data_IF_064560077237
#
_entry.id   IF_064560077237
#
_cell.length_a   1.000
_cell.length_b   1.000
_cell.length_c   1.000
_cell.angle_alpha   90.00
_cell.angle_beta   90.00
_cell.angle_gamma   90.00
#
_symmetry.space_group_name_H-M   'P 1'
#
loop_
_entity.id
_entity.type
_entity.pdbx_description
1 polymer ?
#
# COMPACT_ATOMS: atom_id res chain seq x y z
N UNK A 1 -27.52 -16.00 19.52
CA UNK A 1 -26.46 -14.40 19.72
C UNK A 1 -25.46 -15.19 18.21
N UNK A 2 -25.49 -14.46 17.03
CA UNK A 2 -24.83 -14.97 15.79
C UNK A 2 -23.40 -13.70 16.12
N UNK A 3 -22.51 -14.87 16.46
CA UNK A 3 -21.15 -13.72 16.98
C UNK A 3 -20.57 -13.52 15.12
N UNK A 4 -19.83 -12.92 15.03
CA UNK A 4 -19.51 -12.50 13.19
C UNK A 4 -17.83 -12.70 14.00
N UNK A 5 -16.88 -13.51 13.73
CA UNK A 5 -15.78 -13.74 13.41
C UNK A 5 -15.14 -13.02 12.88
N UNK A 6 -14.79 -12.10 13.60
CA UNK A 6 -13.67 -10.95 12.98
C UNK A 6 -12.25 -12.08 12.98
N UNK A 7 -11.66 -11.93 11.98
CA UNK A 7 -10.46 -12.98 11.28
C UNK A 7 -9.43 -12.55 11.65
N UNK A 8 -9.44 -11.51 12.97
CA UNK A 8 -8.30 -11.07 12.98
C UNK A 8 -7.32 -11.60 14.49
N UNK A 9 -7.77 -12.31 15.54
CA UNK A 9 -7.22 -12.96 16.28
C UNK A 9 -6.74 -14.47 15.87
N UNK A 10 -5.58 -15.04 16.10
CA UNK A 10 -5.38 -16.37 15.75
C UNK A 10 -6.39 -17.38 16.72
N UNK A 11 -7.24 -18.25 15.58
CA UNK A 11 -8.22 -19.21 16.79
C UNK A 11 -7.79 -19.75 18.38
N UNK A 12 -8.36 -19.42 19.35
CA UNK A 12 -7.61 -19.48 20.96
C UNK A 12 -7.01 -19.07 21.51
N UNK A 13 -7.05 -17.68 21.14
CA UNK A 13 -6.38 -16.37 21.88
C UNK A 13 -6.85 -15.88 23.21
N UNK A 14 -6.31 -16.52 24.19
CA UNK A 14 -6.50 -16.60 25.94
C UNK A 14 -7.14 -15.04 26.40
N UNK A 15 -8.50 -14.54 26.87
CA UNK A 15 -8.21 -12.75 27.27
C UNK A 15 -6.43 -12.72 28.07
N UNK A 16 -5.95 -11.59 27.84
CA UNK A 16 -4.60 -10.87 28.43
C UNK A 16 -5.08 -10.92 29.74
N UNK A 17 -4.21 -10.91 30.69
CA UNK A 17 -4.34 -10.14 32.03
C UNK A 17 -4.96 -8.82 31.73
N UNK A 18 -4.27 -7.99 30.98
CA UNK A 18 -4.75 -6.26 30.93
C UNK A 18 -6.05 -6.04 30.17
N UNK A 19 -6.78 -7.10 30.13
CA UNK A 19 -7.89 -7.20 29.21
C UNK A 19 -9.34 -6.56 29.77
N UNK A 20 -10.10 -5.13 29.11
CA UNK A 20 -10.95 -4.60 30.12
C UNK A 20 -12.04 -5.77 30.60
N UNK A 21 -12.56 -5.33 31.61
CA UNK A 21 -13.75 -6.46 31.95
C UNK A 21 -13.25 -7.85 32.07
N UNK A 22 -12.01 -7.94 32.01
CA UNK A 22 -11.75 -9.50 32.00
C UNK A 22 -12.41 -10.73 32.46
N UNK A 23 -12.84 -10.63 34.30
CA UNK A 23 -13.16 -10.78 35.26
C UNK A 23 -14.78 -11.47 34.77
N UNK A 24 -15.26 -10.57 34.34
CA UNK A 24 -16.54 -10.12 34.20
C UNK A 24 -16.72 -11.19 32.69
N UNK A 25 -16.00 -11.13 31.46
CA UNK A 25 -15.92 -11.68 30.34
C UNK A 25 -16.22 -13.48 31.20
N UNK A 26 -14.77 -13.31 31.98
CA UNK A 26 -14.56 -14.71 32.17
C UNK A 26 -15.71 -15.43 33.12
N UNK A 27 -16.00 -14.91 34.23
CA UNK A 27 -17.78 -14.90 34.55
C UNK A 27 -18.76 -15.52 34.02
N UNK A 28 -19.06 -14.87 32.93
CA UNK A 28 -19.92 -14.98 31.42
C UNK A 28 -19.61 -16.38 30.50
N UNK A 29 -18.03 -16.75 30.87
CA UNK A 29 -18.18 -17.85 29.46
C UNK A 29 -17.02 -18.06 29.03
N UNK A 30 -16.84 -16.24 28.83
CA UNK A 30 -15.92 -16.04 27.63
C UNK A 30 -13.86 -16.00 27.79
N UNK A 31 -13.65 -16.92 26.98
CA UNK A 31 -12.38 -17.30 27.07
C UNK A 31 -11.74 -17.37 26.03
N UNK A 32 -11.92 -16.27 25.37
CA UNK A 32 -10.93 -15.67 24.32
C UNK A 32 -11.24 -14.64 23.74
N UNK A 33 -10.48 -14.01 23.29
CA UNK A 33 -10.69 -12.22 22.28
C UNK A 33 -11.92 -12.54 21.25
N UNK A 34 -11.17 -13.51 19.91
CA UNK A 34 -12.48 -13.71 19.54
C UNK A 34 -14.13 -13.67 19.70
N UNK A 35 -14.25 -13.87 20.84
CA UNK A 35 -15.63 -14.68 21.40
C UNK A 35 -16.45 -13.13 21.60
N UNK A 36 -15.58 -12.36 21.82
CA UNK A 36 -15.55 -10.36 22.09
C UNK A 36 -15.48 -9.65 20.52
N UNK A 37 -15.11 -9.80 19.50
CA UNK A 37 -14.83 -8.99 18.78
C UNK A 37 -15.82 -9.48 17.53
N UNK A 38 -16.08 -8.15 17.97
CA UNK A 38 -17.66 -7.63 16.20
C UNK A 38 -18.88 -7.63 17.16
N UNK A 39 -18.48 -8.08 18.41
CA UNK A 39 -19.69 -7.67 19.52
C UNK A 39 -20.48 -6.34 19.78
N UNK A 40 -21.62 -6.24 19.50
CA UNK A 40 -22.18 -4.60 20.21
C UNK A 40 -22.39 -4.04 21.14
N UNK A 41 -22.92 -3.16 21.43
CA UNK A 41 -23.24 -2.86 23.05
C UNK A 41 -23.97 -3.84 23.73
N UNK A 42 -25.33 -4.05 23.07
CA UNK A 42 -26.44 -5.38 23.80
C UNK A 42 -25.61 -5.98 23.53
N UNK A 43 -25.47 -7.41 23.05
CA UNK A 43 -24.91 -8.36 23.66
C UNK A 43 -23.58 -7.99 24.23
N UNK A 44 -22.79 -7.08 24.62
CA UNK A 44 -22.02 -7.31 26.15
C UNK A 44 -22.89 -6.95 26.81
N UNK A 45 -23.73 -6.25 26.83
CA UNK A 45 -24.67 -5.37 28.25
C UNK A 45 -25.56 -7.05 28.91
N UNK A 46 -26.16 -7.74 28.04
CA UNK A 46 -26.32 -9.55 28.16
C UNK A 46 -25.45 -10.28 28.52
N UNK A 47 -24.01 -9.63 28.58
CA UNK A 47 -22.98 -11.13 29.41
C UNK A 47 -22.67 -9.94 31.09
N UNK A 48 -23.42 -8.95 30.87
CA UNK A 48 -23.19 -8.16 32.43
C UNK A 48 -22.41 -6.99 33.02
N UNK A 49 -21.93 -6.51 31.53
CA UNK A 49 -21.11 -5.32 31.23
C UNK A 49 -22.31 -4.15 31.07
N UNK A 50 -21.68 -2.72 32.06
CA UNK A 50 -22.61 -1.63 31.69
C UNK A 50 -22.20 -1.37 30.88
N UNK A 51 -23.05 -0.38 30.08
CA UNK A 51 -23.05 0.26 28.40
C UNK A 51 -21.34 1.27 28.63
N UNK A 52 -21.39 1.92 29.53
CA UNK A 52 -19.40 2.51 29.12
C UNK A 52 -18.54 1.40 29.37
N UNK A 53 -18.54 0.14 29.97
CA UNK A 53 -17.48 -0.80 29.83
C UNK A 53 -17.90 -1.62 28.39
N UNK A 54 -18.90 -2.14 27.64
CA UNK A 54 -18.81 -2.23 26.65
C UNK A 54 -18.04 -1.34 25.35
N UNK A 55 -18.98 0.05 25.42
CA UNK A 55 -17.76 0.88 24.53
C UNK A 55 -16.53 1.21 24.97
N UNK A 56 -16.12 0.71 25.97
CA UNK A 56 -14.46 0.86 26.66
C UNK A 56 -14.09 -0.10 25.83
N UNK A 57 -14.83 -1.71 25.46
CA UNK A 57 -14.02 -2.65 25.27
C UNK A 57 -13.96 -2.35 23.64
N UNK A 58 -15.06 -2.09 23.27
CA UNK A 58 -15.03 -2.15 21.62
C UNK A 58 -14.09 -1.59 20.97
N UNK A 59 -13.53 0.16 22.05
CA UNK A 59 -12.77 1.10 21.42
C UNK A 59 -11.26 0.02 21.57
N UNK A 60 -11.22 -0.55 22.82
CA UNK A 60 -9.95 -1.76 23.04
C UNK A 60 -9.96 -2.48 22.15
N UNK A 61 -10.69 -2.87 21.88
CA UNK A 61 -10.34 -3.83 20.52
C UNK A 61 -10.29 -3.62 19.29
N UNK A 62 -10.78 -2.71 19.04
CA UNK A 62 -10.67 -1.30 17.84
C UNK A 62 -8.66 -1.10 17.26
N UNK A 63 -8.40 -1.00 18.71
CA UNK A 63 -6.91 -0.21 18.94
C UNK A 63 -6.21 -1.25 18.60
N UNK A 64 -6.37 -2.51 19.15
CA UNK A 64 -5.87 -3.78 19.17
C UNK A 64 -5.70 -4.34 17.82
N UNK A 65 -6.83 -4.32 17.30
CA UNK A 65 -6.57 -4.41 15.44
C UNK A 65 -6.21 -3.97 15.21
N UNK A 66 -5.77 -2.24 15.18
CA UNK A 66 -5.06 -1.46 14.00
C UNK A 66 -3.33 -2.06 14.55
N UNK A 67 -3.04 -2.19 16.27
CA UNK A 67 -2.12 -2.94 16.81
C UNK A 67 -1.41 -3.97 16.20
N UNK A 68 -2.45 -4.61 15.98
CA UNK A 68 -1.86 -6.07 15.56
C UNK A 68 -1.17 -6.00 14.31
N UNK A 69 -2.33 -5.40 13.50
CA UNK A 69 -2.22 -5.16 11.73
C UNK A 69 -0.68 -5.18 11.58
N UNK A 70 -0.31 -3.54 12.78
CA UNK A 70 1.15 -3.04 12.49
C UNK A 70 2.68 -3.71 12.39
N UNK A 71 2.03 -4.88 13.93
CA UNK A 71 3.54 -5.71 14.46
C UNK A 71 3.38 -6.89 14.30
N UNK A 72 2.16 -7.78 13.59
CA UNK A 72 2.45 -8.88 13.22
C UNK A 72 3.42 -9.60 12.06
N UNK A 73 3.90 -10.65 12.31
CA UNK A 73 5.17 -11.37 10.96
C UNK A 73 4.11 -11.19 9.96
N UNK A 74 4.27 -10.83 9.08
CA UNK A 74 3.36 -10.49 7.65
C UNK A 74 3.71 -11.68 7.34
N UNK A 75 3.23 -12.46 7.36
CA UNK A 75 2.48 -14.36 6.53
C UNK A 75 1.09 -13.71 5.94
N UNK A 76 1.08 -13.88 4.56
CA UNK A 76 0.25 -13.79 3.80
C UNK A 76 -0.84 -13.27 3.86
N UNK A 77 -0.81 -11.83 3.93
CA UNK A 77 -0.92 -10.52 3.15
C UNK A 77 -0.98 -10.18 2.07
N UNK A 78 -1.71 -11.06 0.96
CA UNK A 78 -1.79 -10.73 -0.64
C UNK A 78 -2.16 -9.03 -0.33
N UNK A 79 -1.52 -8.56 -0.31
CA UNK A 79 -1.90 -6.99 -1.11
C UNK A 79 -2.00 -7.55 -2.18
N UNK A 80 -2.99 -6.75 -2.16
CA UNK A 80 -3.90 -7.17 -3.77
C UNK A 80 -2.63 -5.91 -4.37
N UNK A 81 -1.81 -5.58 -5.35
CA UNK A 81 -1.02 -5.33 -5.62
C UNK A 81 -1.74 -4.50 -7.02
N UNK A 82 -2.02 -2.74 -6.66
CA UNK A 82 -2.66 -2.26 -7.67
C UNK A 82 -1.69 -1.83 -8.99
N UNK A 83 -2.52 -2.44 -10.64
CA UNK A 83 -1.92 -2.20 -11.28
C UNK A 83 -1.64 -0.57 -11.21
N UNK A 84 -0.32 -0.13 -11.53
CA UNK A 84 -0.09 0.81 -11.86
C UNK A 84 0.84 1.22 -13.22
N UNK A 85 -0.48 2.13 -14.11
CA UNK A 85 0.39 2.62 -15.35
C UNK A 85 0.76 3.87 -15.54
N UNK A 86 2.18 4.36 -15.62
CA UNK A 86 2.83 5.51 -15.57
C UNK A 86 2.63 6.24 -16.99
N UNK A 87 2.74 5.05 -18.04
CA UNK A 87 2.76 5.53 -19.36
C UNK A 87 2.54 4.24 -19.89
N UNK A 88 1.75 4.43 -20.89
CA UNK A 88 0.92 3.17 -22.28
C UNK A 88 2.45 3.49 -23.26
N UNK A 89 2.35 1.94 -23.94
CA UNK A 89 3.48 1.69 -24.79
C UNK A 89 3.28 3.16 -26.02
N UNK A 90 3.64 4.16 -26.42
CA UNK A 90 3.68 5.05 -27.26
C UNK A 90 5.66 5.42 -27.41
N UNK A 91 5.49 5.83 -29.18
CA UNK A 91 6.73 6.69 -29.79
C UNK A 91 6.87 7.71 -28.66
N UNK A 92 8.01 8.47 -28.41
CA UNK A 92 8.45 9.60 -27.85
C UNK A 92 9.58 10.00 -29.08
N UNK A 93 9.59 11.10 -29.04
CA UNK A 93 10.30 12.10 -29.74
C UNK A 93 10.80 13.39 -29.61
N UNK A 94 10.14 13.92 -28.22
CA UNK A 94 10.67 14.70 -27.62
C UNK A 94 10.70 14.57 -25.91
N UNK A 95 11.37 15.00 -25.32
CA UNK A 95 11.70 14.71 -23.60
C UNK A 95 10.20 15.46 -23.11
N UNK A 96 9.98 14.73 -22.11
CA UNK A 96 8.02 15.14 -21.23
C UNK A 96 8.40 14.39 -19.94
N UNK A 97 7.02 15.19 -19.36
CA UNK A 97 7.06 14.73 -17.77
C UNK A 97 5.61 14.46 -18.06
N UNK A 98 5.34 13.21 -17.06
CA UNK A 98 4.24 12.18 -17.12
C UNK A 98 3.32 13.40 -15.79
N UNK A 99 1.66 13.14 -16.34
CA UNK A 99 1.18 13.23 -15.14
C UNK A 99 1.06 12.69 -13.76
N UNK A 100 0.44 13.17 -12.87
CA UNK A 100 0.89 12.98 -11.46
C UNK A 100 -0.49 11.83 -11.42
N UNK A 101 0.04 10.67 -10.69
CA UNK A 101 -1.09 9.55 -10.68
C UNK A 101 -0.62 9.47 -8.94
N UNK A 102 -1.78 9.43 -8.46
CA UNK A 102 -1.87 8.99 -7.06
C UNK A 102 -1.82 7.61 -6.52
N UNK A 103 -1.28 7.20 -5.71
CA UNK A 103 -0.68 6.06 -4.83
C UNK A 103 -1.46 6.00 -3.84
N UNK A 104 -2.35 6.80 -3.28
CA UNK A 104 -2.84 6.89 -2.06
C UNK A 104 -1.61 6.69 -0.57
N UNK A 105 -1.52 6.02 -0.09
CA UNK A 105 -1.03 5.68 1.27
C UNK A 105 -0.01 4.29 0.77
N UNK A 106 0.42 4.03 0.10
CA UNK A 106 1.12 3.08 -0.39
C UNK A 106 3.00 3.83 -0.80
N UNK A 107 3.41 3.05 0.06
CA UNK A 107 4.61 3.58 0.17
C UNK A 107 5.94 3.12 -0.84
N UNK A 108 5.53 2.09 -1.70
CA UNK A 108 6.36 1.18 -2.50
C UNK A 108 5.80 1.36 -3.64
N UNK A 109 6.33 1.32 -4.83
CA UNK A 109 6.21 1.00 -6.30
C UNK A 109 7.57 0.12 -6.77
N UNK A 110 6.75 -0.98 -7.54
CA UNK A 110 7.69 -1.86 -8.66
C UNK A 110 7.30 -1.38 -9.69
N UNK A 111 8.66 -1.00 -10.43
CA UNK A 111 8.14 -0.36 -11.99
C UNK A 111 9.16 -1.18 -12.77
N UNK A 112 8.22 -1.50 -14.18
CA UNK A 112 9.05 -2.13 -15.45
C UNK A 112 8.90 -0.91 -16.94
N UNK A 113 10.11 -0.45 -16.94
CA UNK A 113 10.58 0.11 -17.87
C UNK A 113 10.86 -0.59 -19.18
N UNK A 114 10.06 -1.12 -20.37
CA UNK A 114 9.91 -2.01 -21.67
C UNK A 114 10.03 -0.87 -22.34
N UNK A 115 11.23 -0.91 -23.14
CA UNK A 115 11.99 -0.14 -24.73
C UNK A 115 11.61 -1.17 -25.66
N UNK A 116 10.86 -1.04 -26.56
CA UNK A 116 10.15 -1.77 -27.65
C UNK A 116 10.84 -1.44 -29.23
N UNK A 117 11.53 -0.08 -29.24
CA UNK A 117 12.03 0.09 -30.10
C UNK A 117 12.76 1.90 -30.22
N UNK A 118 13.80 1.92 -30.64
CA UNK A 118 14.79 2.91 -30.63
C UNK A 118 15.37 3.13 -32.10
N UNK A 119 15.65 4.50 -32.66
CA UNK A 119 15.93 4.70 -33.49
C UNK A 119 16.58 6.40 -33.48
N UNK A 120 17.19 6.81 -34.27
CA UNK A 120 18.03 7.96 -33.99
C UNK A 120 19.75 8.30 -34.63
N UNK A 121 20.44 9.01 -33.98
CA UNK A 121 22.11 9.26 -33.50
C UNK A 121 22.26 9.22 -32.50
N UNK A 122 22.92 7.98 -32.07
CA UNK A 122 23.24 7.90 -30.45
C UNK A 122 22.24 8.38 -29.36
N UNK A 123 20.95 8.02 -29.84
CA UNK A 123 19.60 8.07 -29.20
C UNK A 123 20.33 7.96 -27.52
N UNK A 124 19.48 8.40 -26.70
CA UNK A 124 19.27 8.09 -25.38
C UNK A 124 18.04 8.61 -24.66
N UNK A 125 17.54 7.48 -23.65
CA UNK A 125 16.53 7.58 -22.92
C UNK A 125 16.99 7.78 -21.28
N UNK A 126 16.76 8.80 -20.61
CA UNK A 126 16.32 8.82 -19.30
C UNK A 126 15.50 9.28 -18.65
N UNK A 127 14.82 8.11 -17.93
CA UNK A 127 13.15 8.03 -17.08
C UNK A 127 13.62 8.35 -15.76
N UNK A 128 13.21 9.38 -14.97
CA UNK A 128 13.14 9.78 -13.59
C UNK A 128 12.00 9.50 -13.25
N UNK A 129 11.93 9.09 -11.69
CA UNK A 129 10.59 8.75 -10.74
C UNK A 129 10.31 10.23 -10.22
N UNK A 130 9.66 11.20 -10.10
CA UNK A 130 9.39 11.63 -8.75
C UNK A 130 8.29 11.72 -7.69
N UNK A 131 8.01 11.86 -7.01
CA UNK A 131 6.96 11.80 -5.69
C UNK A 131 7.25 12.98 -5.25
N UNK A 132 5.77 13.32 -5.12
CA UNK A 132 5.20 14.77 -4.13
C UNK A 132 4.15 14.16 -3.30
N UNK A 133 3.57 15.02 -1.96
CA UNK A 133 2.86 14.96 -1.49
C UNK A 133 1.49 15.50 -1.97
N UNK A 134 1.50 16.64 -2.52
CA UNK A 134 0.65 17.05 -3.42
C UNK A 134 1.03 17.33 -4.54
N UNK A 135 0.00 17.20 -5.97
CA UNK A 135 -0.12 17.89 -7.26
C UNK A 135 0.74 18.88 -7.66
N UNK A 136 0.44 20.07 -6.63
CA UNK A 136 1.44 21.58 -6.99
C UNK A 136 2.32 21.60 -5.89
N UNK A 137 2.87 20.39 -5.17
CA UNK A 137 3.58 20.47 -4.38
C UNK A 137 5.32 20.31 -4.89
N UNK A 138 6.54 20.80 -4.12
CA UNK A 138 7.79 20.47 -4.36
C UNK A 138 7.67 18.52 -5.05
N UNK A 139 8.46 18.38 -5.89
CA UNK A 139 8.69 17.20 -6.48
C UNK A 139 9.96 16.63 -5.87
N UNK A 140 9.92 15.87 -5.78
CA UNK A 140 11.71 14.62 -4.88
C UNK A 140 11.86 13.59 -6.27
N UNK A 141 12.83 13.55 -6.73
CA UNK A 141 13.37 12.37 -7.34
C UNK A 141 13.40 11.27 -6.47
N UNK A 142 13.33 10.20 -6.86
CA UNK A 142 13.02 8.68 -5.88
C UNK A 142 14.16 7.69 -6.24
N UNK A 143 14.11 7.77 -7.63
CA UNK A 143 14.74 6.36 -8.65
C UNK A 143 14.91 6.96 -10.02
N UNK A 144 16.02 6.32 -10.60
CA UNK A 144 15.80 6.46 -12.20
C UNK A 144 16.08 5.36 -13.26
N UNK A 145 15.57 5.25 -14.44
CA UNK A 145 16.20 4.05 -15.05
C UNK A 145 17.30 5.34 -16.18
N UNK A 146 17.94 4.15 -16.82
CA UNK A 146 18.96 4.80 -17.51
C UNK A 146 20.42 5.65 -17.25
N UNK A 147 20.79 6.11 -18.43
CA UNK A 147 20.46 5.94 -19.88
C UNK A 147 20.65 5.21 -20.41
N UNK A 148 19.25 4.86 -21.20
CA UNK A 148 19.37 3.25 -22.24
C UNK A 148 19.29 4.04 -23.22
N UNK A 149 20.17 3.33 -24.21
CA UNK A 149 20.87 3.38 -25.71
C UNK A 149 19.93 2.20 -26.62
N UNK A 150 19.03 1.19 -25.98
CA UNK A 150 18.53 0.29 -26.93
C UNK A 150 17.23 0.25 -26.59
N UNK A 151 17.03 -1.00 -27.15
CA UNK A 151 15.84 -1.76 -26.53
C UNK A 151 16.10 -2.83 -25.32
N UNK A 152 15.50 -2.68 -24.45
CA UNK A 152 15.84 -3.22 -22.71
C UNK A 152 14.59 -3.22 -22.37
N UNK A 153 14.70 -4.23 -21.30
CA UNK A 153 13.23 -3.96 -20.04
C UNK A 153 14.28 -4.01 -19.01
N UNK A 154 13.53 -3.30 -17.65
CA UNK A 154 14.44 -3.18 -16.72
C UNK A 154 13.13 -2.98 -15.68
N UNK A 155 13.22 -3.69 -14.43
CA UNK A 155 12.54 -3.49 -13.38
C UNK A 155 13.29 -3.03 -12.30
N UNK A 156 12.75 -1.68 -11.41
CA UNK A 156 12.79 -1.32 -10.32
C UNK A 156 11.68 -1.21 -8.97
N UNK A 157 12.82 -1.26 -8.58
CA UNK A 157 11.30 -1.56 -6.54
C UNK A 157 12.00 -0.34 -6.28
N UNK A 158 10.98 0.63 -5.84
CA UNK A 158 11.52 1.88 -5.20
C UNK A 158 10.38 2.32 -3.76
N UNK A 159 11.06 2.94 -2.53
CA UNK A 159 10.33 3.02 -1.32
C UNK A 159 10.38 3.90 -1.04
N UNK A 160 9.76 4.71 0.29
CA UNK A 160 9.56 5.72 0.69
C UNK A 160 9.13 6.95 -0.26
N UNK A 161 8.08 6.24 -1.14
CA UNK A 161 7.11 7.14 -1.88
C UNK A 161 6.38 8.09 -1.15
N UNK A 162 5.69 9.76 -2.09
CA UNK A 162 4.59 10.38 -0.82
C UNK A 162 2.90 9.79 -2.18
N UNK A 163 2.11 10.53 -1.44
CA UNK A 163 1.15 10.13 -2.00
C UNK A 163 0.59 10.24 -3.41
N UNK A 164 1.60 11.30 -4.56
CA UNK A 164 2.20 11.29 -5.77
C UNK A 164 3.28 11.24 -6.69
N UNK A 165 3.07 10.06 -7.23
CA UNK A 165 3.95 9.63 -8.63
C UNK A 165 3.87 10.13 -10.18
N UNK A 166 5.22 10.74 -10.23
CA UNK A 166 5.35 10.97 -12.02
C UNK A 166 6.48 10.78 -12.38
N UNK A 167 6.21 10.07 -14.06
CA UNK A 167 8.10 10.29 -14.51
C UNK A 167 8.48 11.61 -14.94
N UNK A 168 9.48 11.58 -15.06
CA UNK A 168 10.14 12.64 -16.52
C UNK A 168 11.04 12.09 -16.93
N UNK A 169 10.64 12.11 -18.49
CA UNK A 169 11.54 11.40 -19.59
C UNK A 169 12.41 12.40 -20.66
N UNK A 170 13.38 12.35 -20.42
CA UNK A 170 14.61 13.29 -20.86
C UNK A 170 15.14 11.95 -22.19
N UNK A 171 15.26 12.97 -23.22
CA UNK A 171 15.71 12.52 -24.51
C UNK A 171 17.22 12.66 -24.45
N UNK A 172 18.18 12.13 -25.38
CA UNK A 172 19.00 12.72 -25.90
C UNK A 172 19.95 12.32 -27.07
N UNK A 173 20.73 12.64 -27.49
CA UNK A 173 20.93 12.07 -29.24
C UNK A 173 20.50 13.46 -30.45
N UNK A 174 20.08 12.78 -31.56
CA UNK A 174 20.27 13.75 -32.90
C UNK A 174 18.93 12.71 -33.98
N UNK A 175 17.79 13.50 -33.32
CA UNK A 175 16.02 13.10 -34.15
C UNK A 175 16.00 11.66 -33.25
N UNK A 176 16.24 11.44 -32.22
CA UNK A 176 15.89 10.29 -31.13
C UNK A 176 14.45 9.79 -30.89
N UNK A 177 14.24 8.96 -31.17
CA UNK A 177 12.61 8.32 -30.99
C UNK A 177 12.88 6.99 -30.26
N UNK A 178 11.87 6.84 -28.97
CA UNK A 178 11.73 5.94 -28.05
C UNK A 178 10.46 5.16 -28.20
N UNK A 179 9.74 4.32 -27.96
CA UNK A 179 8.83 3.55 -28.05
C UNK A 179 8.93 2.66 -26.65
N UNK A 180 8.65 3.13 -25.72
CA UNK A 180 8.66 2.52 -24.42
C UNK A 180 6.95 2.62 -23.48
N UNK A 181 7.19 1.28 -22.73
CA UNK A 181 5.88 1.73 -21.51
C UNK A 181 6.28 2.03 -20.17
N UNK A 182 5.43 2.18 -19.07
CA UNK A 182 6.06 2.54 -17.72
C UNK A 182 4.85 1.98 -16.85
N UNK A 183 5.23 0.13 -16.86
CA UNK A 183 3.92 0.23 -16.25
C UNK A 183 4.28 -0.65 -14.25
N UNK A 184 3.85 -1.59 -13.71
CA UNK A 184 3.90 -1.88 -12.17
C UNK A 184 2.87 -2.22 -11.97
N UNK A 185 3.47 -2.53 -10.21
CA UNK A 185 2.35 -2.42 -9.27
C UNK A 185 2.71 -1.65 -8.14
N UNK A 186 1.85 -1.36 -7.54
CA UNK A 186 2.11 -0.56 -5.76
C UNK A 186 1.81 -1.21 -4.86
N UNK A 187 2.69 -1.36 -3.56
CA UNK A 187 2.69 -2.07 -2.76
C UNK A 187 2.44 -1.24 -1.18
#
# INVERSE_FOLDING_TARGET
>A
VVWRALRLAAPGTSLPAGFPSRTLLLAAGVLAVEEVVGASVDELNALGLTTSQAERLIVWIERLSMTVFQSGPRQGQHYDADEVTLRESAAMTSSTTGEWLELGDRGTLRLDLAITAVSGTAPSLHVQIETAKTTGGPARVVDAFGPETAVVSRRRSMGGLDRYVRYVATLGGTTPSFTFSLTGESV
#
